data_IF_584209074716
#
_entry.id   IF_584209074716
#
_cell.length_a   1.000
_cell.length_b   1.000
_cell.length_c   1.000
_cell.angle_alpha   90.00
_cell.angle_beta   90.00
_cell.angle_gamma   90.00
#
_symmetry.space_group_name_H-M   'P 1'
#
loop_
_entity.id
_entity.type
_entity.pdbx_description
1 polymer ?
#
# COMPACT_ATOMS: atom_id res chain seq x y z
N UNK A 1 -5.05 -5.93 -16.36
CA UNK A 1 -5.31 -5.80 -17.60
C UNK A 1 -5.70 -4.26 -17.40
N UNK A 2 -6.80 -3.81 -18.53
CA UNK A 2 -6.76 -1.93 -18.62
C UNK A 2 -7.41 -1.30 -18.01
N UNK A 3 -7.35 -1.58 -16.76
CA UNK A 3 -7.96 -0.64 -15.66
C UNK A 3 -7.16 -0.22 -14.62
N UNK A 4 -5.92 -1.43 -15.18
CA UNK A 4 -4.10 -1.12 -14.04
C UNK A 4 -3.68 -0.05 -15.29
N UNK A 5 -2.76 1.07 -14.79
CA UNK A 5 -2.56 1.92 -14.99
C UNK A 5 -1.07 1.97 -15.29
N UNK A 6 -0.58 1.04 -14.95
CA UNK A 6 0.80 0.41 -15.51
C UNK A 6 1.23 -1.13 -15.64
N UNK A 7 2.17 -1.79 -16.19
CA UNK A 7 2.64 -2.95 -17.14
C UNK A 7 2.77 -3.53 -15.16
N UNK A 8 2.40 -4.29 -15.13
CA UNK A 8 2.60 -5.12 -13.86
C UNK A 8 3.86 -6.00 -14.06
N UNK A 9 4.84 -5.63 -13.02
CA UNK A 9 6.01 -6.15 -12.79
C UNK A 9 5.78 -7.24 -12.30
N UNK A 10 5.36 -7.31 -10.91
CA UNK A 10 5.26 -7.92 -9.52
C UNK A 10 3.80 -8.10 -9.23
N UNK A 11 3.56 -9.83 -8.44
CA UNK A 11 2.53 -9.81 -7.66
C UNK A 11 2.39 -10.56 -6.56
N UNK A 12 1.97 -9.84 -5.38
CA UNK A 12 2.52 -10.69 -3.96
C UNK A 12 0.54 -10.65 -3.52
N UNK A 13 0.99 -11.95 -2.33
CA UNK A 13 -0.40 -11.90 -1.39
C UNK A 13 0.13 -11.52 -0.07
N UNK A 14 -0.89 -10.47 0.73
CA UNK A 14 -0.80 -10.82 1.74
C UNK A 14 -2.11 -11.43 2.61
N UNK A 15 -2.02 -12.72 3.48
CA UNK A 15 -2.70 -13.32 3.75
C UNK A 15 -2.36 -13.62 5.20
N UNK A 16 -3.48 -14.53 5.67
CA UNK A 16 -2.90 -15.32 7.50
C UNK A 16 -2.31 -14.50 8.59
N UNK A 17 -3.26 -13.06 8.41
CA UNK A 17 -2.70 -11.72 9.33
C UNK A 17 -3.67 -11.94 10.68
N UNK A 18 -2.61 -12.62 11.66
CA UNK A 18 -3.27 -12.20 12.68
C UNK A 18 -3.60 -10.95 13.10
N UNK A 19 -5.10 -11.37 14.13
CA UNK A 19 -6.05 -10.33 14.59
C UNK A 19 -5.23 -8.74 15.13
N UNK A 20 -5.01 -8.04 14.96
CA UNK A 20 -4.34 -7.11 15.72
C UNK A 20 -3.06 -6.51 15.30
N UNK A 21 -2.48 -7.60 14.40
CA UNK A 21 -1.12 -6.93 13.68
C UNK A 21 -1.42 -5.66 12.76
N UNK A 22 -0.71 -5.31 12.49
CA UNK A 22 -0.81 -4.10 11.55
C UNK A 22 0.29 -4.39 10.56
N UNK A 23 0.12 -3.94 9.30
CA UNK A 23 1.50 -3.95 8.18
C UNK A 23 1.75 -2.92 7.82
N UNK A 24 3.21 -2.57 6.62
CA UNK A 24 3.13 -1.52 5.95
C UNK A 24 4.10 -0.76 6.93
N UNK A 25 3.81 0.40 7.10
CA UNK A 25 4.60 1.27 7.94
C UNK A 25 6.00 1.97 6.76
N UNK A 26 5.49 2.25 5.53
CA UNK A 26 6.33 2.46 4.63
C UNK A 26 6.00 2.89 3.62
N UNK A 27 6.92 4.21 2.79
CA UNK A 27 6.48 4.89 1.71
C UNK A 27 7.88 4.44 0.44
N UNK A 28 7.35 4.59 -0.89
CA UNK A 28 8.27 3.82 -1.64
C UNK A 28 8.26 5.22 -2.63
N UNK A 29 9.58 5.66 -3.40
CA UNK A 29 9.95 6.72 -3.89
C UNK A 29 9.32 6.76 -5.64
N UNK A 30 9.86 5.52 -5.68
CA UNK A 30 8.90 4.98 -7.44
C UNK A 30 8.02 4.49 -7.41
N UNK A 31 7.36 3.18 -6.90
CA UNK A 31 6.67 1.92 -7.22
C UNK A 31 5.58 2.74 -7.07
N UNK A 32 4.67 2.49 -8.07
CA UNK A 32 3.66 2.20 -8.33
C UNK A 32 2.41 1.16 -7.91
N UNK A 33 1.51 0.78 -7.22
CA UNK A 33 0.78 -0.53 -6.73
C UNK A 33 -0.52 -0.26 -6.98
N UNK A 34 -1.47 -1.46 -6.93
CA UNK A 34 -2.17 -1.47 -6.72
C UNK A 34 -2.59 -2.57 -5.74
N UNK A 35 -3.50 -2.38 -4.80
CA UNK A 35 -3.83 -3.12 -3.38
C UNK A 35 -5.34 -3.27 -3.94
N UNK A 36 -5.91 -4.50 -3.78
CA UNK A 36 -7.24 -5.43 -4.28
C UNK A 36 -7.64 -6.58 -2.89
N UNK A 37 -8.48 -6.43 -2.13
CA UNK A 37 -8.69 -7.01 -1.16
C UNK A 37 -9.57 -7.76 -1.50
N UNK A 38 -9.36 -9.74 -2.22
CA UNK A 38 -10.11 -10.37 -2.80
C UNK A 38 -10.79 -11.46 -1.57
N UNK A 39 -10.22 -10.88 -0.49
CA UNK A 39 -11.05 -11.85 0.08
C UNK A 39 -11.29 -10.96 1.54
N UNK A 40 -12.32 -11.13 2.56
CA UNK A 40 -12.33 -10.23 3.82
C UNK A 40 -11.97 -8.95 3.49
N UNK A 41 -11.65 -8.08 4.52
CA UNK A 41 -11.57 -6.71 4.39
C UNK A 41 -10.25 -6.03 5.60
N UNK A 42 -9.50 -5.35 4.96
CA UNK A 42 -8.77 -4.65 5.71
C UNK A 42 -8.87 -2.64 5.70
N UNK A 43 -8.29 -2.23 6.31
CA UNK A 43 -8.06 -0.40 6.07
C UNK A 43 -6.90 -0.10 5.82
N UNK A 44 -6.76 0.57 5.17
CA UNK A 44 -5.35 1.04 4.29
C UNK A 44 -5.36 2.70 4.88
N UNK A 45 -4.54 2.91 5.51
CA UNK A 45 -4.33 4.42 5.91
C UNK A 45 -2.69 4.80 4.95
N UNK A 46 -3.01 6.08 3.78
CA UNK A 46 -2.69 6.88 3.16
C UNK A 46 -2.74 8.15 3.72
N UNK A 47 -0.96 8.62 3.66
CA UNK A 47 -0.50 9.75 4.04
C UNK A 47 0.86 10.20 3.20
N UNK A 48 0.21 11.55 2.72
CA UNK A 48 0.97 11.97 1.83
C UNK A 48 2.13 13.72 2.41
N UNK A 49 1.98 13.14 3.68
CA UNK A 49 2.52 14.27 4.52
C UNK A 49 2.41 15.42 4.74
N UNK A 50 1.11 15.70 4.28
CA UNK A 50 0.12 16.75 4.61
C UNK A 50 -1.42 16.37 5.16
N UNK A 51 -1.43 15.33 4.49
CA UNK A 51 -3.55 14.42 5.06
C UNK A 51 -3.27 13.90 4.56
N UNK A 52 -4.32 13.12 5.64
CA UNK A 52 -4.02 11.57 6.03
C UNK A 52 -5.46 11.05 5.15
N UNK A 53 -6.28 9.73 4.89
CA UNK A 53 -7.21 9.12 4.39
C UNK A 53 -7.03 7.68 4.53
N UNK A 54 -7.85 7.62 5.15
CA UNK A 54 -8.48 5.76 4.98
C UNK A 54 -9.53 5.38 3.98
N UNK A 55 -8.77 4.05 3.59
CA UNK A 55 -9.98 3.21 2.71
C UNK A 55 -10.27 2.01 3.32
N UNK A 56 -11.24 1.56 2.94
CA UNK A 56 -11.71 0.18 3.30
C UNK A 56 -11.47 -0.69 2.65
N UNK A 57 -10.79 -1.50 2.08
CA UNK A 57 -10.67 -2.56 0.81
C UNK A 57 -11.57 -3.90 1.85
N UNK A 58 -12.41 -3.58 0.81
CA UNK A 58 -13.40 -4.96 1.11
C UNK A 58 -14.74 -5.46 -0.04
N UNK A 59 -13.86 -5.56 -1.64
CA UNK A 59 -14.23 -6.33 -2.88
C UNK A 59 -13.42 -6.09 -3.38
N UNK A 60 -12.96 -7.30 -4.03
CA UNK A 60 -12.46 -7.61 -4.84
C UNK A 60 -12.55 -6.71 -6.64
N UNK A 61 -13.74 -5.85 -6.13
CA UNK A 61 -13.92 -5.24 -7.64
C UNK A 61 -13.55 -3.76 -7.58
N UNK A 62 -13.00 -3.87 -6.34
CA UNK A 62 -12.31 -2.23 -6.61
C UNK A 62 -10.61 -2.75 -5.62
N UNK A 63 -10.15 -1.88 -6.65
CA UNK A 63 -8.63 -1.72 -6.37
C UNK A 63 -8.29 -0.26 -6.01
N UNK A 64 -7.23 -0.05 -4.62
CA UNK A 64 -6.76 1.02 -4.60
C UNK A 64 -5.43 1.37 -5.16
N UNK A 65 -4.93 2.43 -5.91
CA UNK A 65 -4.42 3.10 -6.52
C UNK A 65 -3.48 3.65 -5.30
N UNK A 66 -1.82 3.15 -5.12
CA UNK A 66 -0.43 4.04 -4.48
C UNK A 66 -0.08 3.93 -5.47
N UNK A 67 0.53 5.74 -5.67
CA UNK A 67 1.29 6.24 -6.45
C UNK A 67 2.19 7.64 -5.71
N UNK A 68 3.25 7.77 -5.92
CA UNK A 68 4.02 8.58 -5.35
C UNK A 68 4.89 8.72 -3.99
N UNK A 69 5.14 9.53 -3.72
CA UNK A 69 5.66 9.91 -2.47
C UNK A 69 4.37 9.46 -1.25
N UNK A 70 3.78 8.37 -0.97
CA UNK A 70 2.56 8.06 -0.11
C UNK A 70 3.23 6.93 1.23
N UNK A 71 3.18 7.27 2.42
CA UNK A 71 3.05 6.81 3.43
C UNK A 71 1.91 5.99 3.39
N UNK A 72 2.42 4.58 3.78
CA UNK A 72 1.11 3.61 4.36
C UNK A 72 1.32 2.57 4.84
N UNK A 73 -0.03 2.07 5.82
CA UNK A 73 -0.29 1.24 6.90
C UNK A 73 -1.10 0.90 6.46
N UNK A 74 -1.46 -0.41 6.87
CA UNK A 74 -2.55 -1.55 6.82
C UNK A 74 -2.91 -2.42 8.32
N UNK A 75 -4.34 -1.82 8.37
CA UNK A 75 -4.97 -2.20 10.01
C UNK A 75 -6.16 -2.84 9.61
N UNK A 76 -6.65 -3.63 10.74
CA UNK A 76 -7.95 -3.89 10.68
C UNK A 76 -8.11 -5.08 9.78
N UNK A 77 -7.02 -6.39 9.54
CA UNK A 77 -7.50 -7.56 8.98
C UNK A 77 -8.72 -8.40 9.37
N UNK A 78 -9.19 -8.64 8.51
CA UNK A 78 -10.45 -9.87 9.00
C UNK A 78 -9.56 -10.99 9.09
N UNK A 79 -9.91 -11.62 9.41
CA UNK A 79 -9.33 -13.35 9.83
C UNK A 79 -9.09 -14.27 8.36
N UNK A 80 -9.87 -14.05 7.36
CA UNK A 80 -10.08 -14.21 6.21
C UNK A 80 -9.54 -13.46 4.99
N UNK A 81 -9.08 -12.43 5.68
CA UNK A 81 -8.38 -11.01 4.55
C UNK A 81 -7.10 -11.88 3.72
N UNK A 82 -7.29 -11.75 2.62
CA UNK A 82 -6.62 -11.96 1.62
C UNK A 82 -6.34 -10.49 0.72
N UNK A 83 -4.97 -10.05 0.81
CA UNK A 83 -5.10 -8.57 0.01
C UNK A 83 -4.09 -8.99 -1.22
N UNK A 84 -4.40 -8.69 -2.59
CA UNK A 84 -3.86 -8.93 -3.61
C UNK A 84 -2.71 -7.33 -4.06
N UNK A 85 -1.89 -7.80 -4.16
CA UNK A 85 -0.73 -6.15 -4.74
C UNK A 85 -0.25 -6.46 -6.30
N UNK A 86 -0.59 -5.52 -7.09
CA UNK A 86 0.39 -5.46 -8.18
C UNK A 86 0.78 -4.03 -8.13
N UNK A 87 2.09 -4.41 -8.37
CA UNK A 87 3.60 -3.59 -8.53
C UNK A 87 4.37 -3.48 -9.86
N UNK A 88 4.65 -2.28 -10.21
CA UNK A 88 4.96 -1.68 -11.51
C UNK A 88 6.63 -1.96 -11.35
N UNK A 89 7.24 -1.99 -10.57
CA UNK A 89 8.61 -2.62 -10.28
C UNK A 89 8.84 -3.89 -9.74
N UNK A 90 10.09 -4.89 -9.88
CA UNK A 90 10.17 -5.72 -9.10
C UNK A 90 10.98 -5.07 -7.72
N UNK A 91 11.44 -5.96 -7.01
CA UNK A 91 11.38 -5.91 -4.97
C UNK A 91 13.15 -5.15 -4.99
N UNK A 92 12.88 -3.81 -4.57
CA UNK A 92 14.04 -2.43 -4.47
C UNK A 92 14.16 -2.10 -3.18
N UNK A 93 14.86 -2.65 -2.15
CA UNK A 93 14.65 -2.37 -0.80
C UNK A 93 15.16 -1.29 -1.15
N UNK A 94 16.34 -0.61 -1.47
CA UNK A 94 16.22 0.92 -1.86
C UNK A 94 15.19 1.85 -2.23
N UNK A 95 14.07 1.25 -2.46
CA UNK A 95 13.11 2.32 -2.62
C UNK A 95 12.17 2.09 -1.51
N UNK A 96 12.77 1.28 -0.77
CA UNK A 96 11.74 1.71 0.50
C UNK A 96 11.96 2.78 1.55
N UNK A 97 10.81 3.69 2.23
CA UNK A 97 11.18 4.37 3.34
C UNK A 97 10.36 3.36 4.65
N UNK A 98 10.98 3.60 5.16
CA UNK A 98 10.47 3.01 6.42
C UNK A 98 10.52 3.31 7.79
N UNK A 99 10.80 4.56 7.78
CA UNK A 99 10.75 5.91 8.71
C UNK A 99 9.79 6.88 8.46
N UNK A 100 8.93 6.93 9.38
CA UNK A 100 8.01 7.94 8.78
C UNK A 100 8.70 9.26 9.27
N UNK A 101 9.52 9.16 10.21
CA UNK A 101 10.18 10.85 10.15
C UNK A 101 11.70 10.94 8.75
N UNK A 102 11.86 9.68 8.44
CA UNK A 102 12.46 9.81 7.03
C UNK A 102 11.49 10.18 5.46
N UNK A 103 10.16 9.69 5.86
CA UNK A 103 9.57 9.98 4.79
C UNK A 103 9.10 11.42 4.83
N UNK A 104 8.55 12.42 6.04
CA UNK A 104 8.65 13.77 6.03
C UNK A 104 10.12 14.43 5.40
N UNK A 105 10.93 14.07 6.15
CA UNK A 105 12.40 14.65 5.55
C UNK A 105 12.07 14.48 3.77
N UNK A 106 11.86 13.51 3.21
CA UNK A 106 11.78 13.54 1.93
C UNK A 106 10.52 14.38 1.00
N UNK A 107 9.40 14.12 2.00
CA UNK A 107 8.07 15.25 1.54
C UNK A 107 8.82 16.72 1.77
N UNK A 108 9.51 16.83 2.67
CA UNK A 108 9.42 18.26 2.68
C UNK A 108 10.73 19.02 2.10
N UNK A 109 11.84 17.75 1.49
CA UNK A 109 12.90 18.52 0.50
C UNK A 109 12.65 18.68 -0.53
N UNK A 110 11.50 18.36 -1.22
CA UNK A 110 10.46 17.81 -2.37
C UNK A 110 9.73 19.34 -2.64
N UNK A 111 9.26 19.84 -2.07
CA UNK A 111 8.36 21.63 -1.62
C UNK A 111 9.08 22.67 -2.50
#
# INVERSE_FOLDING_TARGET
GRNIPFPVRRVYYIYSCRQGVSRGFHAHRALRQVAICISGSCKMLLDNGRERAEATLDSPLRGLLIEGMMWREMHEFSPNCVLLVLADQHYDESDYIRSYEGFLEVVNAEK
#
